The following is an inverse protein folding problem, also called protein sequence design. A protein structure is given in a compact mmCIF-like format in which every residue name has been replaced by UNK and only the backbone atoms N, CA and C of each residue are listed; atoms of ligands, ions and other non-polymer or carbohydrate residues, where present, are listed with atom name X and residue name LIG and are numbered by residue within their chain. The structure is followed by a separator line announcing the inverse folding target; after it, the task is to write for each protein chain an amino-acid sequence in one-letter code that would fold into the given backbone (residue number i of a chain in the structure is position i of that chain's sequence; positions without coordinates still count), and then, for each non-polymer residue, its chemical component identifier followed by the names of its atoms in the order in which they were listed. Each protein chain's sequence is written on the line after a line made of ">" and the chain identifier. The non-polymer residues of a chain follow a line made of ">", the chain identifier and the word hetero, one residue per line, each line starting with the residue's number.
data_IF_154929720451
#
_entry.id   IF_154929720451
#
_cell.length_a   1.000
_cell.length_b   1.000
_cell.length_c   1.000
_cell.angle_alpha   90.00
_cell.angle_beta   90.00
_cell.angle_gamma   90.00
#
_symmetry.space_group_name_H-M   'P 1'
#
loop_
_entity.id
_entity.type
_entity.pdbx_description
1 polymer ?
#
# COMPACT_ATOMS: atom_id res chain seq x y z
N UNK A 1 43.96 11.82 59.48
CA UNK A 1 43.52 12.73 60.20
C UNK A 1 43.23 14.09 59.68
N UNK A 2 42.13 14.57 59.07
CA UNK A 2 41.22 14.62 58.93
C UNK A 2 40.79 16.22 59.41
N UNK A 3 40.56 16.83 59.01
CA UNK A 3 39.45 17.73 59.64
C UNK A 3 39.19 18.92 58.83
N UNK A 4 38.16 18.81 57.72
CA UNK A 4 37.55 19.60 56.68
C UNK A 4 36.72 20.84 56.81
N UNK A 5 36.55 21.89 56.84
CA UNK A 5 36.66 23.03 57.77
C UNK A 5 34.95 23.19 57.29
N UNK A 6 34.25 23.23 58.10
CA UNK A 6 32.77 24.16 58.77
C UNK A 6 32.09 24.36 57.56
N UNK A 7 31.30 23.63 57.15
CA UNK A 7 29.76 23.84 56.49
C UNK A 7 29.34 25.14 56.88
N UNK A 8 28.97 26.27 55.64
CA UNK A 8 28.25 27.56 55.79
C UNK A 8 26.73 27.08 55.28
N UNK A 9 26.02 27.68 56.22
CA UNK A 9 24.76 27.52 56.13
C UNK A 9 23.73 28.31 55.01
N UNK A 10 23.51 27.69 53.75
CA UNK A 10 22.55 28.51 52.65
C UNK A 10 21.40 27.90 52.84
N UNK A 11 20.34 28.85 53.34
CA UNK A 11 18.95 29.02 53.55
C UNK A 11 18.59 28.89 51.85
N UNK A 12 18.36 27.37 51.25
CA UNK A 12 17.62 27.91 49.98
C UNK A 12 16.22 27.61 49.96
N UNK A 13 15.65 29.01 49.55
CA UNK A 13 14.20 29.12 49.46
C UNK A 13 13.49 27.70 48.42
N UNK A 14 12.87 27.16 48.67
CA UNK A 14 11.95 26.38 48.32
C UNK A 14 10.97 26.90 47.31
N UNK A 15 11.09 27.43 46.14
CA UNK A 15 10.14 27.95 45.37
C UNK A 15 10.03 26.32 44.38
N UNK A 16 9.04 26.11 44.85
CA UNK A 16 8.31 24.57 43.71
C UNK A 16 8.30 25.10 42.12
N UNK A 17 9.14 24.75 41.44
CA UNK A 17 9.29 24.55 40.37
C UNK A 17 7.94 23.95 39.33
N UNK A 18 6.55 25.05 39.36
CA UNK A 18 5.46 24.79 38.77
C UNK A 18 5.53 24.71 37.22
N UNK A 19 5.63 22.97 36.61
CA UNK A 19 5.85 22.88 35.66
C UNK A 19 4.28 22.96 34.95
N UNK A 20 3.71 24.02 34.69
CA UNK A 20 2.88 24.32 33.74
C UNK A 20 2.97 23.88 32.16
N UNK A 21 2.06 22.07 32.48
CA UNK A 21 2.05 21.89 31.18
C UNK A 21 0.71 22.29 30.85
N UNK A 22 0.99 23.05 29.93
CA UNK A 22 -0.01 24.07 29.31
C UNK A 22 -0.98 23.14 28.15
N UNK A 23 -2.54 23.09 28.04
CA UNK A 23 -3.49 23.17 27.51
C UNK A 23 -3.30 22.24 26.41
N UNK A 24 -3.98 20.95 26.95
CA UNK A 24 -4.91 20.50 25.67
C UNK A 24 -6.71 20.97 26.02
N UNK A 25 -6.65 21.66 24.84
CA UNK A 25 -8.39 22.05 25.39
C UNK A 25 -9.07 21.65 24.28
N UNK A 26 -9.74 20.30 24.24
CA UNK A 26 -10.97 20.41 23.22
C UNK A 26 -12.10 19.29 23.40
N UNK A 27 -11.85 18.67 24.51
CA UNK A 27 -12.93 17.72 25.59
C UNK A 27 -14.25 18.51 26.37
N UNK A 28 -15.26 17.51 26.14
CA UNK A 28 -16.61 17.93 27.04
C UNK A 28 -16.21 16.67 28.21
N UNK A 29 -17.08 16.87 29.07
CA UNK A 29 -16.80 16.23 30.34
C UNK A 29 -17.21 14.82 30.23
N UNK A 30 -18.29 14.86 29.37
CA UNK A 30 -18.74 13.53 28.95
C UNK A 30 -17.16 12.69 27.96
N UNK A 31 -17.13 13.28 26.73
CA UNK A 31 -16.03 12.52 26.29
C UNK A 31 -15.03 13.53 26.14
N UNK A 32 -13.64 13.12 27.02
CA UNK A 32 -12.57 13.82 27.38
C UNK A 32 -11.60 13.97 26.05
N UNK A 33 -11.54 12.89 25.08
CA UNK A 33 -11.21 12.24 24.29
C UNK A 33 -11.63 13.36 22.75
N UNK A 34 -12.20 13.91 22.36
CA UNK A 34 -12.87 14.61 21.18
C UNK A 34 -11.51 14.54 20.40
N UNK A 35 -11.27 13.98 19.64
CA UNK A 35 -9.97 13.75 18.71
C UNK A 35 -9.43 15.20 18.28
N UNK A 36 -8.07 15.08 17.88
CA UNK A 36 -6.80 16.11 18.28
C UNK A 36 -7.71 17.14 16.77
N UNK A 37 -7.61 18.15 16.94
CA UNK A 37 -7.55 19.29 15.82
C UNK A 37 -6.29 19.35 15.08
N UNK A 38 -6.40 19.79 14.02
CA UNK A 38 -5.23 19.96 13.05
C UNK A 38 -4.63 21.34 13.49
N UNK A 39 -3.78 21.20 13.43
CA UNK A 39 -2.44 22.38 14.17
C UNK A 39 -2.09 23.36 13.24
N UNK A 40 -3.01 23.78 12.39
CA UNK A 40 -3.13 25.19 10.96
C UNK A 40 -4.05 25.52 12.04
N UNK A 41 -3.05 26.90 12.00
CA UNK A 41 -3.95 28.23 12.82
C UNK A 41 -4.64 28.63 12.23
N UNK A 42 -5.19 28.17 11.01
CA UNK A 42 -6.12 28.98 10.38
C UNK A 42 -7.81 28.02 10.57
N UNK A 43 -7.62 26.46 10.51
CA UNK A 43 -8.41 25.13 10.68
C UNK A 43 -8.94 24.66 11.31
N UNK A 44 -8.23 24.76 12.63
CA UNK A 44 -8.88 24.00 14.19
C UNK A 44 -9.80 23.14 13.93
N UNK A 45 -10.19 22.73 12.55
CA UNK A 45 -11.12 20.89 12.52
C UNK A 45 -10.55 20.03 13.44
N UNK A 46 -12.09 19.74 13.52
CA UNK A 46 -12.43 18.18 14.56
C UNK A 46 -12.25 17.13 13.30
N UNK A 47 -12.51 16.00 13.82
CA UNK A 47 -12.96 14.41 13.60
C UNK A 47 -12.51 14.48 11.65
N UNK A 48 -10.92 14.56 11.35
CA UNK A 48 -10.14 14.45 10.44
C UNK A 48 -9.46 13.44 10.88
N UNK A 49 -9.28 12.50 9.35
CA UNK A 49 -7.95 11.44 9.33
C UNK A 49 -6.41 12.01 9.61
N UNK A 50 -6.16 11.47 11.14
CA UNK A 50 -5.05 12.10 11.17
C UNK A 50 -3.98 12.14 10.40
N UNK A 51 -3.33 13.27 9.55
CA UNK A 51 -2.02 12.95 8.92
C UNK A 51 -0.54 13.93 9.67
N UNK A 52 0.12 13.02 10.11
CA UNK A 52 1.19 13.48 10.62
C UNK A 52 2.56 13.62 9.67
N UNK A 53 2.88 15.00 10.25
CA UNK A 53 4.12 15.51 9.34
C UNK A 53 5.51 14.81 9.62
N UNK A 54 6.24 14.44 8.53
CA UNK A 54 7.23 13.61 9.07
C UNK A 54 8.59 14.57 9.68
N UNK A 55 8.57 15.89 9.14
CA UNK A 55 9.36 17.13 9.89
C UNK A 55 9.30 17.64 10.62
N UNK A 56 7.76 18.35 11.15
CA UNK A 56 7.38 19.02 12.47
C UNK A 56 6.58 18.07 13.41
N UNK A 57 6.47 17.02 12.77
CA UNK A 57 5.73 15.89 14.03
C UNK A 57 4.09 16.47 14.72
N UNK A 58 3.95 17.43 14.19
CA UNK A 58 2.47 18.03 13.78
C UNK A 58 1.02 17.39 13.18
N UNK A 59 0.14 17.46 13.54
CA UNK A 59 -1.33 16.56 13.27
C UNK A 59 -2.18 17.67 12.14
N UNK A 60 -2.14 17.37 11.27
CA UNK A 60 -3.49 18.27 10.16
C UNK A 60 -3.93 17.13 9.55
N UNK A 61 -5.39 17.94 8.86
CA UNK A 61 -6.47 17.57 7.83
C UNK A 61 -6.08 17.29 6.71
N UNK A 62 -6.28 16.72 5.65
CA UNK A 62 -6.31 16.67 4.38
C UNK A 62 -5.77 17.58 3.17
N UNK A 63 -6.54 18.84 3.98
CA UNK A 63 -5.94 20.25 3.35
C UNK A 63 -4.72 20.67 3.61
N UNK A 64 -3.59 20.45 5.02
CA UNK A 64 -2.87 20.68 5.46
C UNK A 64 -1.75 19.70 5.66
N UNK A 65 -1.75 18.75 4.45
CA UNK A 65 -1.15 17.50 5.18
C UNK A 65 0.04 17.65 4.36
N UNK A 66 0.28 18.85 3.20
CA UNK A 66 1.60 18.91 2.84
C UNK A 66 2.37 19.61 3.56
N UNK A 67 3.63 19.56 2.96
CA UNK A 67 4.61 20.49 3.94
C UNK A 67 4.23 22.11 3.61
N UNK A 68 3.99 22.53 2.38
CA UNK A 68 3.51 23.55 2.24
C UNK A 68 2.67 24.10 2.28
N UNK A 69 1.29 23.50 2.85
CA UNK A 69 0.03 24.01 3.37
C UNK A 69 0.49 24.55 4.74
N UNK A 70 0.99 24.02 5.20
CA UNK A 70 1.14 24.36 6.66
C UNK A 70 2.55 25.41 6.87
N UNK A 71 3.36 25.63 5.81
CA UNK A 71 4.66 26.39 5.57
C UNK A 71 5.79 26.39 6.88
N UNK A 72 5.76 24.03 6.60
CA UNK A 72 6.60 23.60 7.65
C UNK A 72 7.82 24.05 7.94
N UNK A 73 8.26 24.22 8.84
CA UNK A 73 9.98 24.63 9.00
C UNK A 73 10.93 23.45 8.59
N UNK A 74 10.35 22.35 8.69
CA UNK A 74 11.28 21.03 7.47
C UNK A 74 10.61 21.01 6.91
N UNK A 75 10.14 21.52 5.83
CA UNK A 75 10.01 21.49 4.49
C UNK A 75 11.09 21.01 3.31
N UNK A 76 12.54 20.94 3.71
CA UNK A 76 12.98 19.82 2.57
C UNK A 76 13.35 18.62 3.22
N UNK A 77 12.99 18.17 3.62
CA UNK A 77 12.63 16.57 4.11
C UNK A 77 11.66 16.11 2.92
N UNK A 78 11.36 16.63 2.23
CA UNK A 78 9.97 15.91 1.32
C UNK A 78 10.86 14.67 0.59
N UNK A 79 9.96 13.68 0.26
CA UNK A 79 10.44 12.69 -0.49
C UNK A 79 10.21 12.72 -1.74
N UNK A 80 11.06 12.79 -2.04
CA UNK A 80 11.09 12.55 -3.63
C UNK A 80 11.31 11.26 -4.41
N UNK A 81 10.33 10.65 -5.35
CA UNK A 81 10.56 9.41 -6.12
C UNK A 81 10.75 9.46 -7.44
N UNK A 82 12.49 9.31 -8.01
CA UNK A 82 12.73 9.11 -9.09
C UNK A 82 11.91 7.58 -9.74
N UNK A 83 12.08 7.69 -11.09
CA UNK A 83 11.68 6.96 -11.58
C UNK A 83 12.76 6.07 -13.00
N UNK A 84 13.58 5.49 -12.53
CA UNK A 84 14.70 4.52 -13.70
C UNK A 84 13.74 4.40 -14.97
N UNK A 85 14.64 5.06 -16.11
CA UNK A 85 13.81 4.92 -17.58
C UNK A 85 14.33 3.39 -18.16
N UNK A 86 15.36 3.12 -17.70
CA UNK A 86 16.06 1.39 -17.99
C UNK A 86 15.41 0.47 -17.56
N UNK A 87 14.94 0.43 -15.93
CA UNK A 87 14.18 -0.78 -15.45
C UNK A 87 13.12 -0.57 -15.36
N UNK A 88 11.92 0.64 -14.97
CA UNK A 88 10.90 1.38 -14.86
C UNK A 88 11.03 1.16 -13.19
N UNK A 89 12.32 1.11 -12.18
CA UNK A 89 12.26 1.20 -11.07
C UNK A 89 11.94 2.39 -10.44
N UNK A 90 11.09 2.66 -9.01
CA UNK A 90 10.74 3.63 -8.35
C UNK A 90 12.01 3.80 -7.60
N UNK A 91 12.64 4.77 -7.16
CA UNK A 91 13.73 4.77 -6.51
C UNK A 91 13.42 6.16 -5.50
N UNK A 92 13.30 5.68 -3.91
CA UNK A 92 13.07 6.88 -3.23
C UNK A 92 14.02 7.03 -2.88
N UNK A 93 14.00 9.12 -2.87
CA UNK A 93 15.10 9.69 -2.05
C UNK A 93 14.54 10.80 -0.81
N UNK A 94 15.28 10.73 0.01
CA UNK A 94 15.46 11.36 1.35
C UNK A 94 16.21 12.59 0.88
N UNK A 95 15.31 13.79 0.47
CA UNK A 95 15.67 15.02 -0.08
C UNK A 95 16.62 16.05 0.86
N UNK A 96 17.72 15.58 1.02
CA UNK A 96 18.94 16.29 0.78
C UNK A 96 19.45 16.68 -0.21
N UNK A 97 19.47 18.30 -0.30
CA UNK A 97 19.70 19.33 -1.39
C UNK A 97 20.88 18.66 -1.70
N UNK A 98 21.44 18.46 -2.88
CA UNK A 98 22.68 18.15 -3.18
C UNK A 98 23.45 16.72 -4.07
N UNK A 99 22.31 16.13 -3.81
CA UNK A 99 22.28 14.71 -4.61
C UNK A 99 22.05 15.41 -6.00
N UNK A 100 22.48 15.52 -7.03
CA UNK A 100 21.83 15.13 -8.27
C UNK A 100 21.17 14.40 -8.60
N UNK A 101 19.76 14.30 -9.23
CA UNK A 101 19.13 12.99 -9.92
C UNK A 101 19.93 12.01 -10.08
N UNK A 102 20.47 12.55 -11.49
CA UNK A 102 21.81 12.06 -12.15
C UNK A 102 22.64 11.20 -11.35
N UNK A 103 22.95 11.44 -10.31
CA UNK A 103 24.04 10.69 -9.17
C UNK A 103 23.26 9.74 -8.82
N UNK A 104 22.15 9.96 -8.65
CA UNK A 104 21.22 8.95 -7.70
C UNK A 104 20.63 7.43 -8.73
N UNK A 105 20.45 8.24 -10.09
CA UNK A 105 20.27 6.96 -10.80
C UNK A 105 21.87 6.52 -11.59
N UNK A 106 22.79 7.08 -11.58
CA UNK A 106 23.84 6.42 -11.77
C UNK A 106 24.30 5.92 -11.29
N UNK A 107 24.68 5.41 -9.83
CA UNK A 107 24.20 4.95 -8.18
C UNK A 107 23.00 3.62 -8.46
N UNK A 108 22.02 3.44 -9.21
CA UNK A 108 21.49 2.91 -9.53
C UNK A 108 21.50 1.54 -10.48
N UNK A 109 22.02 2.11 -11.28
CA UNK A 109 22.90 1.88 -13.25
C UNK A 109 24.05 0.65 -12.16
N UNK A 110 24.62 1.36 -11.53
CA UNK A 110 26.32 0.92 -10.93
C UNK A 110 25.73 -0.54 -10.19
N UNK A 111 25.07 -0.43 -9.09
CA UNK A 111 24.66 -1.52 -8.14
C UNK A 111 24.02 -2.71 -8.26
N UNK A 112 24.02 -2.98 -9.89
CA UNK A 112 23.38 -3.87 -10.23
C UNK A 112 21.83 -4.66 -10.04
N UNK A 113 21.32 -3.37 -9.07
CA UNK A 113 19.96 -3.58 -9.14
C UNK A 113 19.46 -3.42 -10.37
N UNK A 114 19.41 -2.79 -11.47
CA UNK A 114 19.02 -2.27 -12.29
C UNK A 114 18.85 -3.36 -13.39
N UNK A 115 17.66 -3.96 -13.40
CA UNK A 115 16.93 -5.04 -14.37
C UNK A 115 16.20 -4.64 -15.27
N UNK A 116 16.13 -4.58 -16.24
CA UNK A 116 15.35 -4.50 -17.57
C UNK A 116 14.56 -5.12 -17.79
N UNK A 117 14.75 -6.34 -17.35
CA UNK A 117 14.35 -7.57 -18.18
C UNK A 117 12.55 -7.44 -17.20
N UNK A 118 12.65 -7.11 -16.12
CA UNK A 118 11.36 -7.07 -15.12
C UNK A 118 10.28 -5.94 -15.39
N UNK A 119 10.87 -5.17 -16.86
CA UNK A 119 9.93 -4.06 -17.86
C UNK A 119 8.62 -4.94 -18.04
N UNK A 120 9.08 -6.17 -18.42
CA UNK A 120 7.84 -6.91 -19.22
C UNK A 120 6.97 -7.35 -18.44
N UNK A 121 5.26 -6.58 -18.42
CA UNK A 121 4.64 -7.18 -17.30
C UNK A 121 3.75 -8.28 -18.30
N UNK A 122 3.62 -9.50 -17.04
CA UNK A 122 3.04 -11.23 -18.34
C UNK A 122 1.77 -10.63 -18.62
N UNK A 123 1.68 -11.40 -19.82
CA UNK A 123 -0.21 -11.04 -19.84
C UNK A 123 -0.68 -12.29 -20.04
N UNK A 124 -1.88 -12.36 -19.91
CA UNK A 124 -3.12 -13.82 -19.13
C UNK A 124 -2.64 -14.81 -20.44
N UNK A 125 -2.65 -15.97 -19.74
CA UNK A 125 -2.00 -17.20 -20.12
C UNK A 125 -3.35 -17.73 -20.97
N UNK A 126 -4.87 -17.36 -21.16
CA UNK A 126 -5.52 -17.60 -21.74
C UNK A 126 -5.75 -17.48 -23.44
N UNK A 127 -6.23 -18.23 -24.12
CA UNK A 127 -6.13 -18.15 -25.44
C UNK A 127 -7.26 -17.15 -25.96
N UNK A 128 -6.46 -16.18 -26.28
CA UNK A 128 -7.24 -15.11 -26.64
C UNK A 128 -7.63 -13.65 -25.82
N UNK A 129 -7.05 -13.98 -24.77
CA UNK A 129 -6.73 -13.07 -23.62
C UNK A 129 -5.73 -11.99 -24.08
N UNK A 130 -5.74 -10.80 -24.06
CA UNK A 130 -4.59 -10.00 -24.22
C UNK A 130 -4.59 -8.86 -23.14
N UNK A 131 -5.32 -9.59 -21.92
CA UNK A 131 -4.75 -8.59 -20.42
C UNK A 131 -3.69 -8.69 -20.08
N UNK A 132 -2.85 -7.64 -19.56
CA UNK A 132 -1.94 -7.81 -18.86
C UNK A 132 -1.87 -7.67 -17.45
N UNK A 133 -1.37 -8.24 -16.89
CA UNK A 133 -1.02 -8.94 -15.85
C UNK A 133 -0.74 -7.66 -14.49
N UNK A 134 -1.37 -7.17 -14.42
CA UNK A 134 -1.27 -6.29 -12.92
C UNK A 134 -1.44 -6.90 -11.59
N UNK A 135 -0.98 -5.92 -10.84
CA UNK A 135 -0.92 -6.64 -9.36
C UNK A 135 -2.58 -6.55 -9.16
N UNK A 136 -3.03 -5.61 -9.07
CA UNK A 136 -4.55 -5.43 -8.73
C UNK A 136 -5.95 -6.34 -9.46
N UNK A 137 -5.05 -6.60 -11.02
CA UNK A 137 -5.83 -7.42 -12.05
C UNK A 137 -5.65 -9.24 -12.03
N UNK A 138 -4.32 -9.25 -11.80
CA UNK A 138 -3.84 -10.91 -11.08
C UNK A 138 -4.27 -11.52 -10.49
N UNK A 139 -5.32 -12.45 -10.09
CA UNK A 139 -5.74 -13.70 -9.39
C UNK A 139 -4.92 -15.10 -9.70
N UNK A 140 -4.20 -15.80 -8.32
CA UNK A 140 -3.99 -17.44 -9.05
C UNK A 140 -4.84 -17.99 -8.75
N UNK A 141 -5.28 -18.92 -9.88
CA UNK A 141 -6.36 -20.28 -9.61
C UNK A 141 -5.44 -20.85 -7.87
N UNK A 142 -6.45 -21.31 -7.49
CA UNK A 142 -6.45 -22.09 -6.18
C UNK A 142 -6.22 -23.64 -6.59
N UNK A 143 -6.46 -23.99 -7.61
CA UNK A 143 -6.72 -25.44 -8.39
C UNK A 143 -5.07 -25.57 -8.99
N UNK A 144 -4.79 -24.91 -10.24
CA UNK A 144 -3.90 -25.28 -10.92
C UNK A 144 -2.58 -24.17 -10.95
N UNK A 145 -2.91 -23.24 -10.00
CA UNK A 145 -1.83 -22.26 -9.43
C UNK A 145 -1.26 -21.33 -10.77
N UNK A 146 -1.82 -21.08 -11.57
CA UNK A 146 -2.13 -20.38 -12.75
C UNK A 146 -1.98 -19.02 -12.83
N UNK A 147 -1.44 -18.13 -12.81
CA UNK A 147 -1.38 -16.28 -13.01
C UNK A 147 -2.59 -16.16 -13.84
N UNK A 148 -3.75 -15.53 -13.78
CA UNK A 148 -4.97 -15.11 -14.61
C UNK A 148 -5.46 -14.02 -14.66
N UNK A 149 -6.07 -13.35 -15.34
CA UNK A 149 -6.70 -11.94 -15.24
C UNK A 149 -7.92 -12.53 -14.42
N UNK A 150 -8.96 -10.92 -13.98
CA UNK A 150 -10.07 -11.22 -13.17
C UNK A 150 -11.02 -11.49 -13.45
N UNK A 151 -11.03 -11.53 -15.70
CA UNK A 151 -12.18 -12.15 -16.16
C UNK A 151 -11.74 -13.56 -15.99
N UNK A 152 -10.73 -13.93 -16.16
CA UNK A 152 -10.43 -15.72 -16.00
C UNK A 152 -9.96 -15.87 -14.90
N UNK A 153 -10.46 -15.84 -13.59
CA UNK A 153 -10.36 -15.83 -12.51
C UNK A 153 -10.86 -17.53 -12.00
N UNK A 154 -12.15 -17.64 -12.54
CA UNK A 154 -12.88 -18.57 -12.07
C UNK A 154 -12.13 -20.14 -13.18
N UNK A 155 -12.20 -21.40 -12.45
CA UNK A 155 -11.88 -22.85 -13.14
C UNK A 155 -12.68 -22.69 -14.48
N UNK A 156 -13.95 -22.83 -14.29
CA UNK A 156 -14.44 -22.46 -15.84
C UNK A 156 -13.99 -21.65 -17.17
N UNK A 157 -13.33 -20.46 -16.43
CA UNK A 157 -12.52 -19.71 -17.44
C UNK A 157 -11.47 -19.62 -17.68
N UNK A 158 -10.92 -20.75 -17.86
CA UNK A 158 -9.42 -21.26 -18.25
C UNK A 158 -9.41 -22.36 -18.54
N UNK A 159 -8.61 -23.13 -18.88
CA UNK A 159 -8.04 -24.63 -19.20
C UNK A 159 -7.15 -24.67 -18.10
N UNK A 160 -8.52 -25.05 -16.64
CA UNK A 160 -7.85 -25.23 -15.09
C UNK A 160 -7.33 -26.85 -15.28
N UNK A 161 -6.24 -26.96 -15.30
CA UNK A 161 -5.90 -28.02 -15.00
C UNK A 161 -5.89 -29.42 -13.70
N UNK A 162 -7.19 -28.53 -13.05
CA UNK A 162 -7.95 -29.44 -11.75
C UNK A 162 -9.07 -29.89 -12.47
N UNK A 163 -8.85 -31.25 -13.49
CA UNK A 163 -9.65 -32.03 -14.26
C UNK A 163 -9.22 -33.77 -14.30
N UNK A 164 -8.87 -34.13 -13.57
CA UNK A 164 -9.62 -35.26 -13.22
C UNK A 164 -9.62 -35.64 -11.58
N UNK A 165 -11.00 -36.66 -11.16
CA UNK A 165 -11.72 -36.61 -9.98
C UNK A 165 -12.38 -35.78 -9.33
N UNK A 166 -13.91 -36.15 -8.53
CA UNK A 166 -14.76 -35.89 -7.97
C UNK A 166 -15.62 -35.23 -8.64
N UNK A 167 -17.13 -35.82 -9.84
CA UNK A 167 -18.17 -35.85 -9.96
C UNK A 167 -19.06 -36.74 -10.84
N UNK A 168 -18.80 -37.83 -10.19
CA UNK A 168 -20.03 -38.92 -10.22
C UNK A 168 -19.97 -40.20 -9.86
N UNK A 169 -20.35 -40.44 -8.53
CA UNK A 169 -20.16 -41.73 -7.93
C UNK A 169 -21.91 -41.51 -7.56
N UNK A 170 -21.87 -42.33 -9.41
CA UNK A 170 -23.28 -43.10 -9.51
C UNK A 170 -22.67 -44.69 -9.18
N UNK A 171 -23.21 -45.04 -8.17
CA UNK A 171 -23.56 -46.82 -7.71
C UNK A 171 -23.86 -47.45 -9.12
N UNK A 172 -22.81 -48.41 -9.84
CA UNK A 172 -23.49 -50.11 -10.01
C UNK A 172 -24.74 -50.44 -9.66
N UNK A 173 -25.91 -50.65 -9.93
CA UNK A 173 -26.41 -51.75 -10.14
C UNK A 173 -27.64 -51.91 -10.69
N UNK A 174 -28.16 -52.74 -11.86
CA UNK A 174 -29.10 -53.54 -12.51
C UNK A 174 -29.91 -52.36 -13.58
N UNK A 175 -29.71 -53.28 -14.40
CA UNK A 175 -31.37 -53.30 -15.06
C UNK A 175 -31.55 -52.07 -16.25
N UNK A 176 -31.18 -52.67 -17.26
CA UNK A 176 -31.89 -52.80 -18.46
C UNK A 176 -32.60 -51.31 -19.40
N UNK A 177 -32.49 -51.60 -20.71
CA UNK A 177 -33.12 -50.70 -21.65
C UNK A 177 -33.10 -49.35 -22.12
N UNK A 178 -32.79 -48.94 -23.22
CA UNK A 178 -33.30 -47.96 -24.36
C UNK A 178 -33.31 -46.91 -24.00
N UNK A 179 -32.10 -46.10 -24.56
CA UNK A 179 -32.58 -44.90 -26.02
C UNK A 179 -31.51 -43.91 -26.47
N UNK A 180 -31.69 -44.38 -27.64
CA UNK A 180 -30.32 -43.43 -28.87
C UNK A 180 -30.55 -41.81 -28.27
N UNK A 181 -28.69 -42.07 -28.83
CA UNK A 181 -27.99 -41.61 -29.64
C UNK A 181 -27.93 -39.95 -29.60
N UNK A 182 -26.66 -38.86 -28.69
CA UNK A 182 -26.58 -37.92 -29.67
C UNK A 182 -27.19 -36.77 -30.15
N UNK A 183 -27.13 -35.58 -29.51
CA UNK A 183 -27.43 -34.58 -30.68
C UNK A 183 -26.34 -32.96 -29.76
N UNK A 184 -25.06 -32.72 -30.56
CA UNK A 184 -24.25 -31.84 -30.75
C UNK A 184 -25.87 -30.50 -31.32
N UNK A 185 -26.13 -29.54 -30.52
CA UNK A 185 -26.34 -28.72 -31.61
C UNK A 185 -25.14 -27.48 -31.46
N UNK A 186 -25.04 -27.42 -33.20
CA UNK A 186 -24.03 -26.59 -33.70
C UNK A 186 -24.51 -25.33 -34.44
N UNK A 187 -24.86 -24.48 -33.83
CA UNK A 187 -25.14 -23.16 -34.58
C UNK A 187 -24.43 -22.35 -35.53
N UNK A 188 -24.61 -22.77 -37.01
CA UNK A 188 -23.88 -22.61 -38.09
C UNK A 188 -24.69 -21.68 -38.76
N UNK A 189 -24.75 -20.22 -39.07
CA UNK A 189 -25.66 -19.46 -39.86
C UNK A 189 -24.91 -19.31 -41.18
N UNK A 190 -25.48 -19.71 -41.52
CA UNK A 190 -24.94 -19.93 -43.24
C UNK A 190 -26.15 -18.43 -43.37
N UNK A 191 -25.24 -17.64 -45.18
CA UNK A 191 -26.05 -17.08 -45.71
C UNK A 191 -24.78 -16.25 -46.73
N UNK A 192 -24.93 -16.91 -47.98
CA UNK A 192 -24.42 -16.40 -49.37
C UNK A 192 -25.33 -15.46 -50.08
N UNK A 193 -25.06 -14.45 -50.90
CA UNK A 193 -24.83 -14.14 -52.27
C UNK A 193 -23.60 -13.42 -52.68
#
# INVERSE_FOLDING_TARGET
>A
MIEYSSNLFISFSRTQNHIGVSMASGGTETFPDLGKNCQHRDCNRLDFLPYICDGCQQVFCSEHRSYKSHACPKSDLSRKVIVCQTCSMSIETTGYVGQDEDAILEKHHKSGNCDPTKKKKPICPVKGCKEILSISNTSTCKNCQLKVCLKHRFPSDHACNRGVSASSSTAANGGLKNFLSCFCFKNRTTEKA
#
